data_IF_679258326072
#
_entry.id   IF_679258326072
#
_cell.length_a   1.000
_cell.length_b   1.000
_cell.length_c   1.000
_cell.angle_alpha   90.00
_cell.angle_beta   90.00
_cell.angle_gamma   90.00
#
_symmetry.space_group_name_H-M   'P 1'
#
loop_
_entity.id
_entity.type
_entity.pdbx_description
1 polymer ?
#
# COMPACT_ATOMS: atom_id res chain seq x y z
N UNK A 1 -4.53 -23.63 -0.06
CA UNK A 1 -3.97 -23.22 0.82
C UNK A 1 -4.12 -22.64 2.34
N UNK A 2 -3.87 -23.43 3.29
CA UNK A 2 -4.21 -23.49 4.02
C UNK A 2 -3.66 -22.04 5.19
N UNK A 3 -4.44 -20.93 4.22
CA UNK A 3 -3.95 -19.37 4.63
C UNK A 3 -5.17 -18.89 5.01
N UNK A 4 -5.28 -18.09 6.17
CA UNK A 4 -6.85 -17.04 6.21
C UNK A 4 -6.31 -15.78 5.65
N UNK A 5 -5.03 -15.14 5.34
CA UNK A 5 -4.89 -13.55 5.04
C UNK A 5 -4.60 -13.79 3.69
N UNK A 6 -4.44 -12.13 3.53
CA UNK A 6 -4.32 -12.11 2.20
C UNK A 6 -3.14 -10.65 1.32
N UNK A 7 -2.30 -10.13 1.18
CA UNK A 7 -1.92 -8.74 0.71
C UNK A 7 -2.45 -8.45 -0.56
N UNK A 8 -3.08 -7.25 -0.44
CA UNK A 8 -3.90 -7.02 -2.19
C UNK A 8 -3.44 -5.69 -2.48
N UNK A 9 -2.08 -6.34 -3.61
CA UNK A 9 -1.41 -4.95 -4.75
C UNK A 9 -1.66 -4.42 -5.91
N UNK A 10 -1.59 -3.16 -6.36
CA UNK A 10 -1.69 -2.79 -7.29
C UNK A 10 -0.45 -1.47 -7.76
N UNK A 11 0.51 -1.81 -8.89
CA UNK A 11 1.44 -0.92 -9.42
C UNK A 11 0.77 -0.18 -10.52
N UNK A 12 0.82 1.10 -10.07
CA UNK A 12 0.02 2.26 -11.26
C UNK A 12 1.71 2.61 -11.79
N UNK A 13 2.22 2.73 -12.73
CA UNK A 13 3.40 3.51 -12.94
C UNK A 13 5.10 2.66 -12.83
N UNK A 14 6.06 2.72 -13.81
CA UNK A 14 7.42 2.30 -13.58
C UNK A 14 8.00 2.36 -11.94
N UNK A 15 7.83 3.64 -11.51
CA UNK A 15 8.42 3.99 -10.17
C UNK A 15 7.67 3.34 -9.22
N UNK A 16 6.44 3.03 -9.70
CA UNK A 16 5.83 2.34 -8.44
C UNK A 16 6.47 0.63 -8.48
N UNK A 17 7.23 0.48 -9.52
CA UNK A 17 7.49 -0.77 -9.71
C UNK A 17 6.63 -1.83 -10.56
N UNK A 18 5.46 -1.23 -11.31
CA UNK A 18 4.98 -1.35 -12.66
C UNK A 18 5.72 -2.02 -13.56
N UNK A 19 5.88 -3.55 -13.75
CA UNK A 19 6.84 -3.98 -15.01
C UNK A 19 5.72 -4.28 -16.04
N UNK A 20 4.49 -4.91 -16.26
CA UNK A 20 3.74 -5.13 -17.51
C UNK A 20 2.43 -3.85 -17.59
N UNK A 21 2.38 -3.17 -18.34
CA UNK A 21 1.75 -1.98 -18.64
C UNK A 21 0.42 -2.62 -18.38
N UNK A 22 -0.11 -3.68 -18.03
CA UNK A 22 -1.42 -3.88 -18.19
C UNK A 22 -2.21 -3.37 -16.84
N UNK A 23 -3.05 -3.50 -16.28
CA UNK A 23 -3.84 -3.64 -15.14
C UNK A 23 -3.91 -5.09 -14.21
N UNK A 24 -3.34 -5.24 -13.36
CA UNK A 24 -3.03 -6.38 -12.97
C UNK A 24 -3.17 -6.14 -11.18
N UNK A 25 -3.86 -6.85 -10.63
CA UNK A 25 -3.96 -7.69 -9.39
C UNK A 25 -3.01 -8.36 -9.11
N UNK A 26 -2.15 -8.16 -7.57
CA UNK A 26 -1.48 -8.94 -7.45
C UNK A 26 -2.73 -9.51 -5.95
N UNK A 27 -2.59 -11.16 -5.62
CA UNK A 27 -3.54 -11.05 -4.65
C UNK A 27 -2.59 -12.41 -3.74
N UNK A 28 -1.58 -12.08 -3.00
CA UNK A 28 -0.13 -13.18 -2.48
C UNK A 28 -1.24 -13.13 -0.88
N UNK A 29 -1.33 -14.80 -1.11
CA UNK A 29 -1.52 -15.57 0.30
C UNK A 29 -0.51 -14.69 1.42
N UNK A 30 -1.00 -14.96 2.75
CA UNK A 30 -0.44 -14.66 3.28
C UNK A 30 -0.18 -15.45 5.02
N UNK A 31 1.00 -15.17 5.79
CA UNK A 31 1.25 -16.14 7.34
C UNK A 31 1.90 -15.26 7.87
N UNK A 32 2.07 -15.49 9.33
CA UNK A 32 2.79 -15.07 10.21
C UNK A 32 4.09 -15.66 10.38
N UNK A 33 5.20 -14.59 10.15
CA UNK A 33 6.81 -15.33 9.59
C UNK A 33 7.12 -15.42 8.14
N UNK A 34 5.88 -15.15 7.14
CA UNK A 34 6.75 -15.33 5.92
C UNK A 34 7.34 -13.99 5.16
N UNK A 35 8.11 -13.42 5.93
CA UNK A 35 8.76 -12.36 5.44
C UNK A 35 8.04 -10.99 4.52
N UNK A 36 7.03 -11.46 4.43
CA UNK A 36 6.17 -10.17 3.53
C UNK A 36 5.44 -8.81 4.55
N UNK A 37 6.06 -9.24 5.72
CA UNK A 37 5.68 -7.87 6.63
C UNK A 37 4.15 -7.05 6.40
N UNK A 38 3.85 -6.23 6.98
CA UNK A 38 2.56 -5.16 6.67
C UNK A 38 2.89 -4.28 5.39
N UNK A 39 2.08 -3.67 4.49
CA UNK A 39 2.43 -2.81 3.70
C UNK A 39 3.20 -1.17 4.48
N UNK A 40 2.64 -1.05 5.58
CA UNK A 40 2.61 -0.37 6.77
C UNK A 40 4.19 -0.19 7.17
N UNK A 41 4.85 -1.25 7.29
CA UNK A 41 6.42 -1.76 7.88
C UNK A 41 7.27 -1.35 6.64
N UNK A 42 6.94 -1.04 5.81
CA UNK A 42 7.69 -0.79 4.44
C UNK A 42 8.03 0.66 4.40
N UNK A 43 7.87 1.26 5.03
CA UNK A 43 7.40 3.23 5.23
C UNK A 43 8.32 2.99 6.53
N UNK A 44 8.88 4.02 6.73
CA UNK A 44 9.63 4.73 8.21
C UNK A 44 8.51 5.89 8.22
N UNK A 45 7.20 5.51 9.26
CA UNK A 45 6.51 6.49 9.38
C UNK A 45 6.55 7.42 10.70
N UNK A 46 7.79 7.81 10.45
CA UNK A 46 7.99 8.81 11.81
C UNK A 46 7.06 9.94 11.91
N UNK A 47 6.07 10.75 10.54
CA UNK A 47 5.73 11.62 10.34
C UNK A 47 4.35 11.81 10.60
N UNK A 48 3.79 11.94 11.48
CA UNK A 48 2.18 11.87 11.62
C UNK A 48 1.75 13.52 11.17
N UNK A 49 0.85 13.77 10.25
CA UNK A 49 0.32 15.10 9.69
C UNK A 49 -0.67 15.34 10.76
N UNK A 50 -0.39 16.70 11.41
CA UNK A 50 -1.26 17.85 12.49
C UNK A 50 -3.08 17.62 11.60
N UNK A 51 -3.43 18.18 12.40
CA UNK A 51 -5.11 18.10 12.19
C UNK A 51 -5.55 19.04 10.97
N UNK A 52 -4.58 20.17 11.09
CA UNK A 52 -4.60 21.28 9.77
C UNK A 52 -4.00 20.48 8.76
N UNK A 53 -3.02 20.30 8.41
CA UNK A 53 -2.43 19.90 7.27
C UNK A 53 -3.25 18.63 6.76
N UNK A 54 -3.95 17.22 7.76
CA UNK A 54 -4.57 16.70 7.55
C UNK A 54 -5.77 17.03 6.33
N UNK A 55 -6.61 18.65 6.79
CA UNK A 55 -7.60 18.55 6.60
C UNK A 55 -7.64 19.32 4.93
N UNK A 56 -6.65 20.48 5.07
CA UNK A 56 -5.78 20.51 3.85
C UNK A 56 -5.43 19.98 2.86
N UNK A 57 -4.73 18.47 2.95
CA UNK A 57 -4.72 17.23 2.15
C UNK A 57 -6.07 16.85 1.21
N UNK A 58 -6.87 17.00 2.65
CA UNK A 58 -8.35 16.17 2.00
C UNK A 58 -9.21 17.38 0.98
N UNK A 59 -8.98 18.54 1.19
CA UNK A 59 -9.77 19.71 0.24
C UNK A 59 -9.58 19.55 -0.88
N UNK A 60 -7.85 19.43 -0.70
CA UNK A 60 -7.40 19.07 -2.40
C UNK A 60 -7.38 17.85 -3.03
N UNK A 61 -7.66 16.90 -2.27
CA UNK A 61 -8.45 15.45 -3.30
C UNK A 61 -9.16 15.46 -3.59
N UNK A 62 -10.80 16.84 -2.74
CA UNK A 62 -11.93 16.83 -3.08
C UNK A 62 -12.58 17.83 -4.33
N UNK A 63 -11.39 18.36 -4.27
CA UNK A 63 -11.31 19.80 -5.40
C UNK A 63 -10.77 19.15 -6.98
#
# INVERSE_FOLDING_TARGET
TGVQSTLIAIHNGKDAGQVIPHLHVHIVPRKAGDGGGAIHSMFDSSDRLGEYEMNKVLKSIKE
#
